data_IF_484252754352
#
_entry.id   IF_484252754352
#
_cell.length_a   1.000
_cell.length_b   1.000
_cell.length_c   1.000
_cell.angle_alpha   90.00
_cell.angle_beta   90.00
_cell.angle_gamma   90.00
#
_symmetry.space_group_name_H-M   'P 1'
#
loop_
_entity.id
_entity.type
_entity.pdbx_description
1 polymer ?
#
# COMPACT_ATOMS: atom_id res chain seq x y z
N UNK A 1 -1.82 9.38 12.41
CA UNK A 1 -1.49 11.31 12.59
C UNK A 1 0.28 11.63 12.25
N UNK A 2 1.08 11.17 13.32
CA UNK A 2 2.09 11.96 13.39
C UNK A 2 3.15 12.09 12.49
N UNK A 3 3.14 10.72 11.68
CA UNK A 3 4.16 10.43 10.39
C UNK A 3 3.81 11.26 9.27
N UNK A 4 2.21 10.91 9.35
CA UNK A 4 1.23 12.05 7.95
C UNK A 4 1.90 13.86 8.05
N UNK A 5 1.76 13.61 9.14
CA UNK A 5 2.21 15.33 9.70
C UNK A 5 4.07 16.01 9.03
N UNK A 6 4.03 15.05 9.75
CA UNK A 6 5.84 14.77 9.54
C UNK A 6 5.90 14.82 7.87
N UNK A 7 5.60 13.82 7.59
CA UNK A 7 5.86 13.86 6.24
C UNK A 7 5.61 15.01 5.00
N UNK A 8 4.05 15.60 5.37
CA UNK A 8 3.96 16.62 4.92
C UNK A 8 4.30 18.27 4.95
N UNK A 9 5.63 17.97 6.15
CA UNK A 9 6.25 19.44 6.11
C UNK A 9 7.74 19.33 5.09
N UNK A 10 8.35 17.67 4.50
CA UNK A 10 9.43 17.44 4.21
C UNK A 10 9.21 17.38 2.82
N UNK A 11 8.04 17.08 2.61
CA UNK A 11 7.72 16.26 1.24
C UNK A 11 6.48 16.92 0.78
N UNK A 12 6.58 17.54 -0.35
CA UNK A 12 5.24 17.69 -1.79
C UNK A 12 4.46 16.32 -1.59
N UNK A 13 2.79 16.70 -1.60
CA UNK A 13 2.01 15.75 -1.30
C UNK A 13 1.86 14.45 -2.58
N UNK A 14 2.55 14.59 -3.95
CA UNK A 14 2.44 14.21 -4.98
C UNK A 14 3.69 13.42 -4.98
N UNK A 15 4.90 13.53 -4.26
CA UNK A 15 6.22 12.72 -4.38
C UNK A 15 5.89 11.74 -2.71
N UNK A 16 4.94 11.84 -2.05
CA UNK A 16 4.85 11.15 -0.87
C UNK A 16 3.18 11.65 -0.19
N UNK A 17 2.86 10.65 -0.23
CA UNK A 17 1.28 10.53 0.41
C UNK A 17 0.91 9.74 1.62
N UNK A 18 0.62 9.93 2.88
CA UNK A 18 0.06 9.30 3.67
C UNK A 18 -1.52 8.84 3.86
N UNK A 19 -1.81 7.81 3.26
CA UNK A 19 -3.43 7.55 3.00
C UNK A 19 -3.77 6.79 4.94
N UNK A 20 -4.35 7.10 5.51
CA UNK A 20 -5.23 6.64 7.38
C UNK A 20 -6.49 5.51 6.60
N UNK A 21 -6.42 4.77 6.88
CA UNK A 21 -7.71 3.45 7.08
C UNK A 21 -7.65 2.11 7.73
N UNK A 22 -8.79 1.74 7.28
CA UNK A 22 -9.00 0.61 7.49
C UNK A 22 -8.79 -0.74 6.56
N UNK A 23 -9.13 -1.94 6.86
CA UNK A 23 -8.61 -2.85 6.02
C UNK A 23 -9.50 -2.21 4.26
N UNK A 24 -10.94 -1.76 4.40
CA UNK A 24 -11.25 -1.54 2.86
C UNK A 24 -10.40 -0.48 2.35
N UNK A 25 -9.84 0.38 2.85
CA UNK A 25 -8.82 1.46 2.05
C UNK A 25 -7.34 1.09 1.68
N UNK A 26 -6.88 -0.59 2.68
CA UNK A 26 -5.96 -1.55 1.98
C UNK A 26 -6.47 -2.27 1.25
N UNK A 27 -7.94 -2.76 0.81
CA UNK A 27 -7.90 -2.93 -0.36
C UNK A 27 -8.31 -2.52 -1.87
N UNK A 28 -8.71 -1.26 -1.68
CA UNK A 28 -8.55 -0.36 -2.37
C UNK A 28 -7.26 0.32 -3.22
N UNK A 29 -6.54 0.39 -2.40
CA UNK A 29 -5.01 0.76 -2.36
C UNK A 29 -4.39 -0.43 -3.10
N UNK A 30 -4.77 -1.64 -3.00
CA UNK A 30 -3.93 -2.69 -3.74
C UNK A 30 -4.35 -3.12 -4.94
N UNK A 31 -5.27 -2.78 -5.55
CA UNK A 31 -5.95 -2.05 -6.42
C UNK A 31 -5.58 -1.44 -7.92
N UNK A 32 -4.84 -0.32 -7.62
CA UNK A 32 -4.51 0.69 -7.89
C UNK A 32 -3.24 -0.04 -8.99
N UNK A 33 -3.18 0.88 -10.27
CA UNK A 33 -2.05 0.51 -10.97
C UNK A 33 -0.76 0.73 -10.60
N UNK A 34 -0.30 0.45 -9.34
CA UNK A 34 1.31 0.86 -9.36
C UNK A 34 2.27 0.12 -10.09
N UNK A 35 3.45 1.24 -9.94
CA UNK A 35 4.42 -0.21 -10.67
C UNK A 35 5.18 -0.81 -9.75
N UNK A 36 4.93 -0.55 -8.43
CA UNK A 36 5.27 -2.08 -7.71
C UNK A 36 4.74 -1.85 -6.46
N UNK A 37 4.61 -2.90 -5.55
CA UNK A 37 3.64 -2.31 -4.06
C UNK A 37 4.34 -3.76 -3.42
N UNK A 38 4.13 -3.13 -1.89
CA UNK A 38 4.94 -3.23 -0.58
C UNK A 38 4.21 -3.69 -0.21
N UNK A 39 3.75 -5.13 0.66
CA UNK A 39 3.24 -4.88 2.00
C UNK A 39 3.92 -5.88 2.80
N UNK A 40 3.51 -5.83 4.29
CA UNK A 40 3.57 -6.31 5.44
C UNK A 40 2.70 -6.58 6.05
N UNK A 41 2.55 -7.57 6.68
CA UNK A 41 1.53 -8.73 7.64
C UNK A 41 1.45 -10.20 7.17
N UNK A 42 0.24 -10.30 7.64
CA UNK A 42 -0.39 -12.00 7.47
C UNK A 42 -0.20 -12.35 6.77
N UNK A 43 0.60 -13.31 6.02
CA UNK A 43 0.11 -14.40 5.04
C UNK A 43 -1.42 -14.40 4.49
N UNK A 44 -2.32 -14.35 4.96
CA UNK A 44 -3.62 -14.49 5.05
C UNK A 44 -4.01 -13.29 4.08
N UNK A 45 -3.69 -12.06 4.38
CA UNK A 45 -4.01 -10.71 3.66
C UNK A 45 -3.11 -11.09 2.73
N UNK A 46 -1.97 -11.17 2.84
CA UNK A 46 -0.57 -11.08 1.76
C UNK A 46 -1.14 -11.13 0.49
N UNK A 47 -1.84 -13.07 0.93
CA UNK A 47 -2.20 -13.35 -0.58
C UNK A 47 -3.80 -12.62 -1.01
N UNK A 48 -4.56 -12.25 -0.77
CA UNK A 48 -5.24 -11.35 -1.38
C UNK A 48 -4.60 -9.82 -1.81
N UNK A 49 -3.17 -9.34 -1.25
CA UNK A 49 -3.18 -8.21 -1.81
C UNK A 49 -2.57 -8.81 -3.17
N UNK A 50 -1.65 -9.69 -3.11
CA UNK A 50 -1.10 -10.02 -4.56
C UNK A 50 -1.93 -10.53 -5.63
N UNK A 51 -3.18 -10.88 -5.49
CA UNK A 51 -4.16 -11.67 -6.48
C UNK A 51 -4.82 -9.93 -6.74
N UNK A 52 -5.01 -8.88 -6.03
CA UNK A 52 -5.37 -7.74 -6.62
C UNK A 52 -4.34 -7.22 -7.22
N UNK A 53 -3.22 -7.14 -7.19
CA UNK A 53 -2.07 -6.44 -7.96
C UNK A 53 -2.06 -7.22 -8.88
N UNK A 54 -2.27 -8.25 -9.28
CA UNK A 54 -2.10 -8.73 -10.29
C UNK A 54 -3.52 -8.57 -11.62
N UNK A 55 -4.00 -7.70 -11.69
CA UNK A 55 -5.01 -7.26 -12.45
C UNK A 55 -4.58 -6.20 -12.99
N UNK A 56 -3.40 -5.46 -12.54
CA UNK A 56 -2.32 -4.46 -13.40
C UNK A 56 -1.29 -5.04 -13.52
N UNK A 57 -0.83 -6.37 -13.29
CA UNK A 57 0.66 -6.69 -13.71
C UNK A 57 1.60 -6.11 -12.60
N UNK A 58 0.93 -5.43 -11.35
CA UNK A 58 1.93 -5.09 -10.26
C UNK A 58 2.88 -6.02 -9.38
N UNK A 59 3.88 -6.04 -9.48
CA UNK A 59 5.18 -6.89 -9.11
C UNK A 59 4.95 -6.15 -7.57
N UNK A 60 4.89 -7.31 -6.52
CA UNK A 60 4.71 -7.08 -4.92
C UNK A 60 5.90 -7.54 -4.57
N UNK A 61 6.19 -7.35 -3.18
CA UNK A 61 7.03 -7.76 -2.19
C UNK A 61 6.23 -7.84 -0.97
N UNK A 62 6.14 -9.21 -0.38
CA UNK A 62 5.33 -9.68 0.62
C UNK A 62 6.03 -9.98 1.51
N UNK A 63 6.61 -8.98 2.82
CA UNK A 63 7.01 -9.50 3.89
C UNK A 63 6.02 -10.33 5.01
N UNK A 64 6.07 -11.20 4.90
CA UNK A 64 5.13 -11.84 6.08
C UNK A 64 5.82 -12.58 7.52
N UNK A 65 4.49 -12.63 8.35
CA UNK A 65 4.64 -13.51 9.26
C UNK A 65 4.38 -15.15 9.30
#
# INVERSE_FOLDING_TARGET
ELLKKLFAQVFPEDLVSVVLGEADVGVAFSRLPFDHLLFTGATSVGRHVMRAAADNLTPVTLELG
#
